data_IF_733574019259
#
_entry.id   IF_733574019259
#
_cell.length_a   1.000
_cell.length_b   1.000
_cell.length_c   1.000
_cell.angle_alpha   90.00
_cell.angle_beta   90.00
_cell.angle_gamma   90.00
#
_symmetry.space_group_name_H-M   'P 1'
#
loop_
_entity.id
_entity.type
_entity.pdbx_description
1 polymer ?
#
# COMPACT_ATOMS: atom_id res chain seq x y z
N UNK A 1 -26.42 -7.06 -7.69
CA UNK A 1 -25.74 -7.38 -6.86
C UNK A 1 -25.93 -5.91 -5.91
N UNK A 2 -26.25 -5.91 -4.69
CA UNK A 2 -26.77 -4.97 -3.20
C UNK A 2 -24.71 -4.26 -3.70
N UNK A 3 -25.12 -2.99 -4.10
CA UNK A 3 -24.14 -1.86 -3.55
C UNK A 3 -24.18 -2.22 -2.54
N UNK A 4 -22.76 -2.28 -1.38
CA UNK A 4 -22.66 -2.09 -0.22
C UNK A 4 -22.79 -0.94 0.19
N UNK A 5 -23.69 -0.43 1.35
CA UNK A 5 -23.80 0.82 2.14
C UNK A 5 -22.65 1.38 2.01
N UNK A 6 -22.18 2.75 1.38
CA UNK A 6 -20.62 3.30 1.57
C UNK A 6 -21.27 4.68 2.77
N UNK A 7 -20.12 3.86 3.71
CA UNK A 7 -20.37 5.45 4.85
C UNK A 7 -19.74 6.64 3.89
N UNK A 8 -20.20 7.76 4.35
CA UNK A 8 -20.09 9.16 3.94
C UNK A 8 -18.65 9.68 4.75
N UNK A 9 -18.13 10.25 3.42
CA UNK A 9 -16.59 10.58 3.51
C UNK A 9 -16.85 11.53 4.73
N UNK A 10 -15.82 12.04 5.77
CA UNK A 10 -15.53 13.27 6.61
C UNK A 10 -14.34 13.60 5.73
N UNK A 11 -14.76 15.52 5.73
CA UNK A 11 -13.36 15.83 4.63
C UNK A 11 -13.11 16.82 5.59
N UNK A 12 -12.03 16.91 5.66
CA UNK A 12 -11.21 18.56 6.23
C UNK A 12 -10.41 18.77 5.03
N UNK A 13 -10.32 20.44 5.66
CA UNK A 13 -9.03 21.06 4.50
C UNK A 13 -7.30 20.97 4.89
N UNK A 14 -6.61 20.65 4.26
CA UNK A 14 -5.46 20.63 4.35
C UNK A 14 -4.29 22.42 3.58
N UNK A 15 -4.79 22.94 4.24
CA UNK A 15 -4.27 24.19 3.60
C UNK A 15 -5.83 25.08 2.79
N UNK A 16 -4.98 25.63 1.47
CA UNK A 16 -5.89 25.81 0.66
C UNK A 16 -6.27 25.02 -0.17
N UNK A 17 -5.21 24.65 -1.05
CA UNK A 17 -5.35 23.55 -1.91
C UNK A 17 -5.59 22.21 -1.98
N UNK A 18 -5.59 21.76 -0.86
CA UNK A 18 -5.87 20.78 -0.34
C UNK A 18 -7.00 20.05 0.35
N UNK A 19 -7.90 18.75 -0.09
CA UNK A 19 -9.01 18.38 0.61
C UNK A 19 -8.46 17.05 0.78
N UNK A 20 -8.49 16.71 2.07
CA UNK A 20 -8.50 15.11 2.70
C UNK A 20 -9.90 14.44 3.25
N UNK A 21 -10.42 13.46 2.22
CA UNK A 21 -11.31 12.69 2.18
C UNK A 21 -11.01 11.43 3.44
N UNK A 22 -11.84 11.40 4.47
CA UNK A 22 -11.45 10.23 5.55
C UNK A 22 -12.25 9.16 5.50
N UNK A 23 -12.24 8.23 5.02
CA UNK A 23 -13.51 6.74 5.29
C UNK A 23 -13.09 6.03 7.04
N UNK A 24 -14.31 6.42 7.85
CA UNK A 24 -14.41 5.98 8.83
C UNK A 24 -13.46 4.00 9.02
N UNK A 25 -12.90 3.93 10.00
CA UNK A 25 -12.35 2.40 10.12
C UNK A 25 -14.00 0.97 10.50
N UNK A 26 -13.74 0.45 10.03
CA UNK A 26 -12.53 -0.25 10.06
C UNK A 26 -11.78 -0.35 8.21
N UNK A 27 -10.46 -0.42 8.15
CA UNK A 27 -9.91 -0.85 6.88
C UNK A 27 -10.58 -2.14 6.31
N UNK A 28 -10.83 -2.09 4.99
CA UNK A 28 -11.12 -3.27 4.32
C UNK A 28 -10.43 -3.20 3.26
N UNK A 29 -10.42 -4.59 1.90
CA UNK A 29 -9.96 -4.35 0.90
C UNK A 29 -10.89 -3.56 0.06
N UNK A 30 -12.15 -3.94 0.03
CA UNK A 30 -13.20 -3.17 -1.01
C UNK A 30 -12.88 -1.70 -0.37
N UNK A 31 -12.72 -1.22 0.60
CA UNK A 31 -13.07 0.08 0.83
C UNK A 31 -11.36 0.70 0.26
N UNK A 32 -10.55 0.18 0.07
CA UNK A 32 -9.12 0.89 -0.58
C UNK A 32 -9.55 0.45 -1.94
N UNK A 33 -9.33 -0.37 -2.90
CA UNK A 33 -10.24 -0.62 -3.70
C UNK A 33 -11.47 0.53 -4.83
N UNK A 34 -12.15 0.90 -3.59
CA UNK A 34 -13.09 1.90 -4.28
C UNK A 34 -12.17 3.20 -3.75
N UNK A 35 -11.38 3.79 -2.58
CA UNK A 35 -10.19 4.91 -2.57
C UNK A 35 -9.58 4.55 -4.04
N UNK A 36 -8.85 3.10 -4.65
CA UNK A 36 -8.16 3.68 -5.83
C UNK A 36 -8.77 3.37 -7.43
N UNK A 37 -10.29 3.56 -7.27
CA UNK A 37 -11.14 3.68 -8.22
C UNK A 37 -11.25 5.08 -8.49
N UNK A 38 -11.63 6.25 -7.27
CA UNK A 38 -11.95 7.11 -7.39
C UNK A 38 -11.06 7.75 -7.62
N UNK A 39 -9.61 7.73 -6.91
CA UNK A 39 -8.29 8.43 -7.01
C UNK A 39 -8.30 8.19 -8.61
N UNK A 40 -8.22 7.35 -9.26
CA UNK A 40 -7.88 6.97 -10.68
C UNK A 40 -8.93 8.06 -11.40
N UNK A 41 -10.47 7.68 -11.62
CA UNK A 41 -11.35 9.27 -11.68
C UNK A 41 -10.64 10.39 -11.36
N UNK A 42 -10.73 10.71 -10.25
CA UNK A 42 -10.54 12.22 -10.07
C UNK A 42 -9.02 12.81 -10.24
N UNK A 43 -8.24 11.81 -10.48
CA UNK A 43 -6.64 11.90 -11.05
C UNK A 43 -6.62 12.73 -13.00
N UNK A 44 -7.69 12.64 -13.16
CA UNK A 44 -8.38 13.14 -14.74
C UNK A 44 -9.32 13.98 -14.56
N UNK A 45 -9.76 14.92 -13.28
CA UNK A 45 -10.87 15.90 -13.18
C UNK A 45 -9.93 17.20 -13.33
N UNK A 46 -10.82 18.06 -13.59
CA UNK A 46 -9.86 19.43 -14.53
C UNK A 46 -9.97 20.11 -13.31
N UNK A 47 -8.46 20.73 -12.94
CA UNK A 47 -7.90 21.74 -11.86
C UNK A 47 -7.81 20.66 -10.54
N UNK A 48 -8.12 19.48 -10.44
CA UNK A 48 -7.03 18.72 -9.66
C UNK A 48 -6.00 18.30 -9.82
N UNK A 49 -4.96 18.57 -9.39
CA UNK A 49 -3.50 18.60 -9.41
C UNK A 49 -2.79 17.08 -9.54
N UNK A 50 -3.43 16.61 -8.45
CA UNK A 50 -2.83 14.94 -7.71
C UNK A 50 -3.60 14.52 -6.73
N UNK A 51 -4.22 13.66 -7.44
CA UNK A 51 -5.05 12.78 -6.45
C UNK A 51 -4.08 11.64 -5.76
N UNK A 52 -3.91 11.50 -4.45
CA UNK A 52 -3.12 10.88 -3.46
C UNK A 52 -4.01 10.16 -2.74
N UNK A 53 -4.07 8.58 -3.28
CA UNK A 53 -4.93 7.47 -2.32
C UNK A 53 -3.68 7.06 -0.65
N UNK A 54 -4.13 7.21 0.17
CA UNK A 54 -3.31 6.65 1.43
C UNK A 54 -4.15 5.58 1.98
N UNK A 55 -3.96 5.71 3.18
CA UNK A 55 -4.88 4.39 4.37
C UNK A 55 -6.07 4.68 4.24
N UNK A 56 -7.33 4.63 3.96
CA UNK A 56 -8.66 4.53 4.25
C UNK A 56 -8.92 5.94 4.38
N UNK A 57 -8.22 6.71 3.14
CA UNK A 57 -8.21 8.31 2.56
C UNK A 57 -7.61 8.06 1.46
N UNK A 58 -8.27 9.67 1.04
CA UNK A 58 -7.50 10.31 -0.55
C UNK A 58 -7.49 11.52 -0.16
N UNK A 59 -6.41 11.82 -0.12
CA UNK A 59 -5.72 13.48 -0.68
C UNK A 59 -5.92 13.91 -2.43
N UNK A 60 -6.65 14.99 -2.02
CA UNK A 60 -6.82 15.79 -3.68
C UNK A 60 -5.89 16.97 -3.45
N UNK A 61 -5.18 17.09 -4.11
CA UNK A 61 -4.45 18.85 -4.70
C UNK A 61 -5.15 19.30 -5.73
N UNK A 62 -5.26 20.37 -5.72
CA UNK A 62 -6.19 20.83 -6.55
C UNK A 62 -5.87 22.46 -6.59
N UNK A 63 -5.91 23.45 -7.90
CA UNK A 63 -5.72 24.46 -7.78
C UNK A 63 -7.20 25.51 -7.44
N UNK A 64 -7.03 26.11 -6.52
CA UNK A 64 -7.88 26.72 -5.85
C UNK A 64 -8.40 28.30 -6.56
N UNK A 65 -7.52 28.54 -7.59
CA UNK A 65 -8.32 29.63 -8.80
C UNK A 65 -8.90 28.86 -9.59
N UNK A 66 -8.72 27.87 -9.86
CA UNK A 66 -9.28 26.98 -11.12
C UNK A 66 -10.57 26.49 -10.57
N UNK A 67 -10.81 25.92 -9.36
CA UNK A 67 -11.98 25.13 -8.89
C UNK A 67 -12.11 25.64 -7.32
N UNK A 68 -13.81 25.43 -7.47
CA UNK A 68 -13.70 25.51 -6.12
C UNK A 68 -14.11 24.70 -4.78
N UNK A 69 -13.80 24.86 -3.73
CA UNK A 69 -13.51 23.36 -3.08
C UNK A 69 -15.12 22.83 -2.59
N UNK A 70 -16.01 23.12 -2.23
CA UNK A 70 -16.94 22.88 -2.27
C UNK A 70 -17.65 21.79 -3.44
N UNK A 71 -17.50 22.12 -4.98
CA UNK A 71 -17.56 22.07 -6.26
C UNK A 71 -16.71 20.87 -6.33
N UNK A 72 -15.48 20.85 -5.55
CA UNK A 72 -14.83 19.52 -5.56
C UNK A 72 -15.29 18.46 -4.98
N UNK A 73 -15.59 19.10 -3.88
CA UNK A 73 -15.93 18.19 -2.73
C UNK A 73 -17.20 17.68 -3.37
N UNK A 74 -18.21 18.02 -3.81
CA UNK A 74 -19.69 17.27 -4.44
C UNK A 74 -19.05 16.53 -6.01
N UNK A 75 -18.35 16.87 -6.57
CA UNK A 75 -17.69 15.70 -7.45
C UNK A 75 -16.74 14.97 -6.37
N UNK A 76 -16.03 14.49 -5.97
CA UNK A 76 -15.66 13.24 -4.68
C UNK A 76 -17.22 12.42 -4.50
N UNK A 77 -18.08 13.12 -4.05
CA UNK A 77 -19.16 12.55 -3.28
C UNK A 77 -19.52 11.84 -4.16
N UNK A 78 -20.30 12.51 -5.85
CA UNK A 78 -20.81 11.77 -6.49
C UNK A 78 -19.70 10.48 -7.51
N UNK A 79 -18.37 10.46 -7.30
CA UNK A 79 -17.65 9.60 -7.88
C UNK A 79 -17.41 8.51 -6.50
N UNK A 80 -17.47 8.82 -5.13
CA UNK A 80 -17.52 8.11 -4.03
C UNK A 80 -19.09 7.01 -4.24
N UNK A 81 -20.07 7.68 -4.26
CA UNK A 81 -21.58 6.74 -4.61
C UNK A 81 -21.20 6.00 -5.70
N UNK A 82 -20.81 6.53 -6.86
CA UNK A 82 -20.94 5.64 -8.09
C UNK A 82 -19.72 6.08 -8.73
N UNK A 83 -18.63 4.91 -8.48
CA UNK A 83 -17.50 4.76 -9.02
C UNK A 83 -17.47 4.03 -10.16
N UNK A 84 -16.68 4.92 -10.96
CA UNK A 84 -16.18 4.00 -12.72
C UNK A 84 -15.51 2.92 -12.19
N UNK A 85 -15.45 2.41 -13.56
CA UNK A 85 -14.61 1.35 -13.42
C UNK A 85 -13.18 1.70 -13.56
N UNK A 86 -12.11 1.22 -12.84
CA UNK A 86 -10.67 1.68 -13.13
C UNK A 86 -10.23 1.46 -14.60
N UNK A 87 -9.95 2.80 -15.10
CA UNK A 87 -9.53 2.59 -16.63
C UNK A 87 -8.25 1.71 -16.62
N UNK A 88 -7.42 1.87 -15.95
CA UNK A 88 -6.30 0.49 -15.88
C UNK A 88 -6.38 -0.39 -15.39
N UNK A 89 -6.04 -1.75 -16.56
CA UNK A 89 -5.79 -2.87 -15.97
C UNK A 89 -4.63 -3.50 -14.72
N UNK A 90 -5.09 -3.82 -13.88
CA UNK A 90 -3.97 -4.24 -12.62
C UNK A 90 -2.97 -5.29 -13.13
N UNK A 91 -1.89 -4.99 -13.14
CA UNK A 91 -0.18 -5.59 -13.48
C UNK A 91 0.05 -6.81 -12.11
N UNK A 92 0.18 -7.74 -12.67
CA UNK A 92 0.39 -8.62 -11.86
C UNK A 92 1.96 -9.02 -12.00
N UNK A 93 2.38 -9.05 -10.94
CA UNK A 93 3.54 -9.47 -10.77
C UNK A 93 4.49 -10.27 -9.62
N UNK A 94 5.14 -11.15 -9.94
CA UNK A 94 5.65 -12.25 -9.32
C UNK A 94 7.21 -12.05 -8.63
N UNK A 95 7.20 -11.95 -7.63
CA UNK A 95 8.24 -11.60 -6.70
C UNK A 95 8.95 -12.65 -6.13
N UNK A 96 10.76 -12.82 -6.76
CA UNK A 96 10.98 -14.24 -5.71
C UNK A 96 11.36 -13.40 -4.42
N UNK A 97 11.38 -14.30 -3.09
CA UNK A 97 11.88 -13.96 -2.15
C UNK A 97 12.75 -14.51 -1.51
N UNK A 98 13.63 -14.67 -1.05
CA UNK A 98 14.67 -15.39 0.07
C UNK A 98 14.12 -15.27 1.26
N UNK A 99 13.72 -16.05 2.05
CA UNK A 99 13.07 -16.10 3.84
C UNK A 99 14.33 -16.49 4.57
N UNK A 100 14.43 -15.68 5.89
CA UNK A 100 15.25 -15.93 6.53
C UNK A 100 16.70 -15.34 6.77
N UNK A 101 17.24 -16.03 7.59
CA UNK A 101 18.68 -15.82 7.62
C UNK A 101 18.94 -14.37 7.82
N UNK A 102 20.55 -14.16 6.88
CA UNK A 102 20.56 -12.60 6.92
C UNK A 102 19.67 -11.24 6.58
N UNK A 103 18.82 -12.23 5.69
CA UNK A 103 17.47 -11.34 4.86
C UNK A 103 15.91 -11.04 5.23
N UNK A 104 16.39 -12.06 6.39
CA UNK A 104 15.20 -11.96 7.08
C UNK A 104 15.34 -12.39 8.91
N UNK A 105 15.93 -11.28 9.50
CA UNK A 105 16.39 -11.27 10.38
C UNK A 105 15.32 -11.42 11.50
N UNK A 106 14.17 -10.92 11.56
CA UNK A 106 13.03 -10.75 12.10
C UNK A 106 11.80 -12.28 12.37
N UNK A 107 12.35 -12.76 11.39
CA UNK A 107 11.42 -14.46 10.56
C UNK A 107 11.19 -14.86 12.01
N UNK A 108 12.05 -15.64 12.70
CA UNK A 108 11.98 -16.24 13.85
C UNK A 108 10.90 -15.28 14.87
N UNK A 109 11.03 -14.04 15.24
CA UNK A 109 10.26 -12.70 15.81
C UNK A 109 8.75 -12.90 15.68
N UNK A 110 8.26 -12.79 14.38
CA UNK A 110 7.49 -12.97 13.74
C UNK A 110 6.80 -14.30 14.15
N UNK A 111 7.19 -15.09 13.98
CA UNK A 111 7.02 -16.93 14.01
C UNK A 111 6.46 -16.81 15.25
N UNK A 112 7.27 -16.29 16.25
CA UNK A 112 7.15 -16.47 17.83
C UNK A 112 6.18 -16.04 18.31
N UNK A 113 6.09 -14.39 17.76
CA UNK A 113 5.00 -13.44 18.61
C UNK A 113 3.29 -14.34 18.18
N UNK A 114 3.38 -14.92 16.96
CA UNK A 114 2.31 -15.71 16.32
C UNK A 114 1.90 -16.92 16.85
N UNK A 115 2.77 -17.33 17.57
CA UNK A 115 2.58 -19.03 18.22
C UNK A 115 2.56 -19.72 17.10
N UNK A 116 3.40 -19.87 15.46
CA UNK A 116 3.59 -20.72 14.42
C UNK A 116 5.09 -21.06 14.45
N UNK A 117 5.41 -21.58 13.35
CA UNK A 117 6.47 -22.10 12.59
C UNK A 117 7.12 -21.01 11.66
N UNK A 118 8.21 -20.80 11.89
CA UNK A 118 9.08 -20.06 10.36
C UNK A 118 8.34 -20.21 9.77
N UNK A 119 8.19 -21.70 9.02
CA UNK A 119 7.91 -22.28 7.26
C UNK A 119 6.24 -21.76 7.48
N UNK A 120 5.45 -22.15 8.36
CA UNK A 120 4.27 -21.73 8.59
C UNK A 120 4.20 -20.04 8.14
N UNK A 121 5.03 -19.17 8.49
CA UNK A 121 5.10 -17.73 7.63
C UNK A 121 5.37 -17.61 6.72
N UNK A 122 6.34 -18.69 6.55
CA UNK A 122 6.95 -18.41 4.88
C UNK A 122 5.75 -18.83 4.17
N UNK A 123 5.18 -20.17 4.27
CA UNK A 123 3.90 -20.89 3.19
C UNK A 123 2.40 -19.37 3.11
N UNK A 124 2.43 -18.58 4.45
CA UNK A 124 1.36 -18.31 4.62
C UNK A 124 1.43 -16.68 3.91
N UNK A 125 2.59 -16.20 4.13
CA UNK A 125 3.06 -15.27 3.27
C UNK A 125 3.22 -15.32 1.72
N UNK A 126 3.78 -16.51 1.18
CA UNK A 126 3.84 -16.92 -0.44
C UNK A 126 2.57 -17.06 -0.94
N UNK A 127 1.18 -17.58 -0.06
CA UNK A 127 0.14 -18.26 -0.72
C UNK A 127 -0.85 -16.95 -0.94
N UNK A 128 -0.39 -15.98 -0.47
CA UNK A 128 -1.58 -14.65 -0.81
C UNK A 128 -1.69 -13.95 -1.47
N UNK A 129 -2.37 -13.72 -2.08
CA UNK A 129 -2.09 -12.17 -3.49
C UNK A 129 -2.33 -11.47 -2.37
N UNK A 130 -1.43 -10.48 -3.22
CA UNK A 130 -1.15 -9.16 -2.08
C UNK A 130 -1.81 -7.64 -3.56
N UNK A 131 -2.84 -6.87 -2.71
CA UNK A 131 -2.77 -5.53 -3.69
C UNK A 131 -1.82 -4.27 -3.34
N UNK A 132 -1.18 -3.51 -4.14
CA UNK A 132 -0.72 -2.59 -3.82
C UNK A 132 -1.55 -1.27 -3.33
N UNK A 133 -2.07 -0.84 -2.47
CA UNK A 133 -2.68 -0.09 -1.95
C UNK A 133 -2.61 1.47 -1.88
N UNK A 134 -1.32 1.65 -1.37
CA UNK A 134 -0.41 3.14 -2.06
C UNK A 134 0.69 3.01 -2.07
N UNK A 135 1.97 3.85 -2.58
CA UNK A 135 2.58 4.05 -2.36
C UNK A 135 3.40 5.47 -1.55
N UNK A 136 4.51 4.76 -0.42
CA UNK A 136 4.54 6.14 0.73
C UNK A 136 5.44 5.84 1.64
N UNK A 137 6.11 6.85 2.48
CA UNK A 137 6.88 6.93 3.22
C UNK A 137 8.74 6.99 2.58
N UNK A 138 8.89 6.35 1.49
CA UNK A 138 9.38 7.07 0.65
C UNK A 138 9.49 6.68 -0.78
N UNK A 139 9.87 7.15 -2.08
CA UNK A 139 9.91 6.81 -3.41
C UNK A 139 9.66 5.32 -3.60
N UNK A 140 8.77 4.82 -4.45
CA UNK A 140 8.56 3.11 -4.45
C UNK A 140 8.10 2.44 -3.50
N UNK A 141 8.68 2.81 -2.23
CA UNK A 141 7.92 1.73 -0.80
C UNK A 141 6.48 1.66 -1.53
N UNK A 142 5.81 0.34 -1.56
CA UNK A 142 4.54 -0.53 -1.94
C UNK A 142 4.19 -0.83 -0.23
N UNK A 143 2.68 -0.18 0.26
CA UNK A 143 1.94 -0.62 1.20
C UNK A 143 1.04 -1.83 0.40
N UNK A 144 1.21 -3.31 1.11
CA UNK A 144 0.44 -4.33 -0.14
C UNK A 144 -0.70 -4.85 1.69
N UNK A 145 -2.13 -4.81 1.04
CA UNK A 145 -2.92 -4.92 1.49
C UNK A 145 -3.34 -6.88 1.21
N UNK A 146 -3.84 -7.84 2.14
CA UNK A 146 -3.88 -8.78 2.05
C UNK A 146 -3.06 -9.84 2.66
N UNK A 147 -2.34 -9.75 3.61
CA UNK A 147 -1.56 -10.42 4.74
C UNK A 147 -2.68 -11.24 5.74
N UNK A 148 -2.42 -12.43 6.15
CA UNK A 148 -3.22 -12.88 6.18
C UNK A 148 -3.07 -12.73 7.96
N UNK A 149 -4.45 -12.80 8.66
CA UNK A 149 -4.42 -12.42 10.30
C UNK A 149 -3.70 -13.04 10.98
N UNK A 150 -3.13 -14.03 11.17
CA UNK A 150 -2.28 -15.05 11.62
C UNK A 150 -0.24 -13.84 11.50
N UNK A 151 -0.57 -13.45 10.94
CA UNK A 151 1.12 -13.05 10.64
C UNK A 151 0.88 -11.29 10.87
N UNK A 152 -0.37 -10.88 11.56
CA UNK A 152 -0.17 -9.52 11.44
C UNK A 152 0.47 -9.37 13.39
N UNK A 153 1.86 -8.76 13.13
CA UNK A 153 2.96 -8.22 13.93
C UNK A 153 2.91 -7.15 14.05
N UNK A 154 3.08 -6.21 15.51
CA UNK A 154 3.05 -4.69 15.87
C UNK A 154 4.84 -4.32 15.49
N UNK A 155 4.84 -3.42 14.60
CA UNK A 155 6.18 -2.46 14.23
C UNK A 155 6.84 -2.79 15.78
N UNK A 156 8.36 -2.69 15.53
CA UNK A 156 9.40 -3.10 16.33
C UNK A 156 9.13 -1.49 16.99
N UNK A 157 9.20 -1.63 18.50
CA UNK A 157 9.21 -0.09 19.66
C UNK A 157 10.77 0.24 19.23
N UNK A 158 11.69 -0.36 18.55
CA UNK A 158 12.97 0.25 18.18
C UNK A 158 12.59 0.06 17.18
N UNK A 159 12.82 0.49 16.10
CA UNK A 159 13.35 1.25 14.53
C UNK A 159 14.66 0.53 14.37
N UNK A 160 15.06 -0.29 13.35
CA UNK A 160 17.04 -0.21 12.79
C UNK A 160 16.96 0.42 12.30
N UNK A 161 18.25 1.14 12.20
CA UNK A 161 18.86 2.38 11.92
C UNK A 161 18.91 2.39 9.85
N UNK A 162 18.81 1.01 9.83
CA UNK A 162 19.27 0.42 8.35
C UNK A 162 18.61 -0.98 7.76
N UNK A 163 17.54 -0.63 6.64
CA UNK A 163 16.89 -2.00 6.00
C UNK A 163 17.28 -1.61 4.77
N UNK A 164 17.59 -2.55 4.49
CA UNK A 164 18.29 -2.73 2.94
C UNK A 164 16.80 -2.81 1.97
N UNK A 165 17.42 -2.14 0.80
CA UNK A 165 16.22 -2.23 0.03
C UNK A 165 16.00 -3.20 -0.80
N UNK A 166 14.74 -4.27 -1.27
CA UNK A 166 14.83 -5.09 -1.41
C UNK A 166 14.29 -5.75 -0.17
N UNK A 167 14.60 -5.48 1.03
CA UNK A 167 14.04 -5.94 2.19
C UNK A 167 12.32 -6.35 2.19
N UNK A 168 11.47 -7.76 2.46
CA UNK A 168 10.22 -7.75 2.44
C UNK A 168 10.19 -7.90 4.12
N UNK A 169 8.88 -7.12 4.87
CA UNK A 169 8.33 -6.64 5.80
C UNK A 169 7.33 -7.02 6.30
N UNK A 170 7.07 -7.25 7.50
CA UNK A 170 5.16 -6.95 8.38
C UNK A 170 5.33 -5.74 8.85
N UNK A 171 4.38 -5.16 9.11
CA UNK A 171 3.87 -4.11 9.88
C UNK A 171 2.79 -4.14 10.66
N UNK A 172 2.35 -4.15 11.84
CA UNK A 172 0.71 -4.52 11.66
C UNK A 172 0.22 -5.70 11.28
N UNK A 173 -1.13 -5.21 9.89
CA UNK A 173 -1.76 -5.77 9.57
C UNK A 173 -1.35 -5.74 7.99
N UNK A 174 0.08 -5.54 7.86
CA UNK A 174 0.46 -5.00 6.18
C UNK A 174 1.79 -5.53 6.26
N UNK A 175 1.95 -6.01 4.95
CA UNK A 175 3.33 -6.33 4.33
C UNK A 175 3.63 -4.96 3.21
N UNK A 176 5.16 -5.32 3.15
CA UNK A 176 5.53 -4.03 1.68
C UNK A 176 7.18 -4.99 1.39
N UNK A 177 7.55 -4.01 0.66
CA UNK A 177 8.64 -4.40 0.17
C UNK A 177 9.65 -2.86 -0.12
N UNK A 178 10.69 -2.70 1.35
CA UNK A 178 11.75 -1.50 0.75
C UNK A 178 12.37 -1.41 -0.57
N UNK A 179 11.90 -0.04 -0.72
CA UNK A 179 12.49 0.04 -2.28
C UNK A 179 14.20 0.82 -2.19
N UNK A 180 14.28 1.49 -1.02
CA UNK A 180 15.44 2.23 -0.75
C UNK A 180 15.94 1.94 0.60
N UNK A 181 17.50 1.64 1.16
CA UNK A 181 18.06 1.68 2.40
C UNK A 181 17.49 3.00 3.04
N UNK A 182 16.87 2.71 4.13
CA UNK A 182 16.62 3.72 4.73
C UNK A 182 16.05 2.78 6.79
N UNK A 183 16.25 3.79 7.93
CA UNK A 183 15.77 2.92 8.59
C UNK A 183 14.25 2.61 8.79
N UNK A 184 13.41 1.59 9.38
CA UNK A 184 12.53 0.99 10.10
C UNK A 184 12.31 0.28 11.18
N UNK A 185 10.83 0.31 11.20
CA UNK A 185 10.41 -0.36 12.40
C UNK A 185 9.55 -1.63 12.03
N UNK A 186 9.39 -2.21 10.46
CA UNK A 186 9.14 -2.87 10.39
C UNK A 186 9.87 -4.49 10.17
N UNK A 187 8.69 -5.44 10.59
CA UNK A 187 9.74 -6.82 10.76
C UNK A 187 10.61 -7.60 9.49
N UNK A 188 11.38 -7.38 9.39
CA UNK A 188 12.12 -8.13 8.26
C UNK A 188 11.80 -9.51 8.51
N UNK A 189 11.80 -10.39 7.32
CA UNK A 189 10.97 -11.60 7.13
C UNK A 189 11.81 -12.18 5.99
N UNK A 190 12.33 -11.23 4.89
CA UNK A 190 13.35 -11.44 3.86
C UNK A 190 13.37 -10.53 2.74
N UNK A 191 14.06 -10.81 1.55
CA UNK A 191 14.64 -10.11 0.89
C UNK A 191 14.22 -10.69 -0.79
N UNK A 192 14.50 -9.39 -2.00
CA UNK A 192 13.95 -9.60 -3.08
C UNK A 192 14.80 -8.90 -3.91
N UNK A 193 15.26 -9.19 -5.08
CA UNK A 193 16.96 -8.57 -5.79
C UNK A 193 15.70 -7.50 -6.61
N UNK A 194 15.29 -7.13 -6.49
CA UNK A 194 14.08 -6.18 -7.46
C UNK A 194 14.70 -5.22 -7.54
N UNK A 195 14.56 -4.38 -8.13
CA UNK A 195 14.85 -2.60 -8.14
C UNK A 195 13.03 -1.90 -8.26
N UNK A 196 12.71 -1.40 -7.02
CA UNK A 196 11.09 -0.48 -7.04
C UNK A 196 11.25 0.29 -7.28
N UNK A 197 12.49 1.75 -7.33
CA UNK A 197 12.41 2.62 -7.65
C UNK A 197 13.95 2.88 -8.64
N UNK A 198 13.82 3.53 -9.75
CA UNK A 198 14.60 3.86 -10.47
C UNK A 198 14.06 5.69 -11.04
N UNK A 199 14.99 6.64 -10.17
CA UNK A 199 14.56 7.63 -11.14
C UNK A 199 14.80 8.61 -12.10
N UNK A 200 15.97 7.18 -12.74
CA UNK A 200 16.33 7.61 -14.72
C UNK A 200 15.71 6.81 -15.17
N UNK A 201 14.60 6.10 -15.38
CA UNK A 201 13.66 5.38 -15.71
C UNK A 201 12.38 6.21 -16.19
N UNK A 202 11.55 6.19 -17.32
CA UNK A 202 10.54 6.14 -17.98
C UNK A 202 9.20 6.06 -17.03
N UNK A 203 9.87 4.84 -16.05
CA UNK A 203 8.63 4.73 -15.13
C UNK A 203 9.12 4.61 -13.74
N UNK A 204 9.03 5.73 -12.82
CA UNK A 204 10.24 5.53 -12.20
C UNK A 204 10.17 4.28 -10.91
N UNK A 205 8.79 4.47 -10.27
CA UNK A 205 8.04 3.29 -9.73
C UNK A 205 8.14 2.34 -10.22
N UNK A 206 8.36 0.84 -9.68
CA UNK A 206 8.11 -0.53 -10.48
C UNK A 206 6.74 -0.64 -10.44
N UNK A 207 5.92 -0.83 -9.19
CA UNK A 207 4.77 -0.71 -8.60
C UNK A 207 3.40 0.47 -8.72
N UNK A 208 2.39 0.09 -9.21
CA UNK A 208 1.28 1.39 -8.94
C UNK A 208 0.26 0.82 -7.78
N UNK A 209 -0.63 2.14 -7.40
CA UNK A 209 -1.51 1.44 -6.69
C UNK A 209 -2.16 0.72 -7.33
N UNK A 210 -2.91 -0.61 -6.89
CA UNK A 210 -3.95 -1.48 -7.74
C UNK A 210 -3.11 -2.69 -8.52
N UNK A 211 -2.03 -2.86 -8.50
CA UNK A 211 -1.12 -3.74 -8.86
C UNK A 211 -1.43 -4.71 -8.04
N UNK A 212 -1.27 -6.17 -8.21
CA UNK A 212 -1.14 -7.25 -8.14
C UNK A 212 0.09 -7.84 -8.15
N UNK A 213 0.68 -8.55 -6.65
CA UNK A 213 2.21 -8.77 -6.17
C UNK A 213 1.41 -10.18 -5.18
N UNK A 214 2.55 -11.12 -6.07
CA UNK A 214 2.75 -12.37 -5.11
C UNK A 214 4.28 -12.57 -4.94
N UNK A 215 4.30 -13.30 -3.89
CA UNK A 215 5.62 -13.80 -3.58
C UNK A 215 5.82 -15.04 -3.63
N UNK A 216 6.89 -15.40 -4.50
CA UNK A 216 7.41 -16.88 -4.50
C UNK A 216 8.57 -17.48 -3.44
N UNK A 217 8.34 -18.25 -2.68
CA UNK A 217 9.76 -18.62 -1.71
C UNK A 217 10.68 -18.95 -2.92
N UNK A 218 12.10 -18.81 -2.72
CA UNK A 218 13.18 -19.11 -3.65
C UNK A 218 13.82 -19.45 -2.39
N UNK A 219 14.92 -20.23 -2.41
CA UNK A 219 14.89 -21.27 -0.88
C UNK A 219 15.85 -20.57 -0.60
N UNK A 220 16.22 -20.80 1.09
CA UNK A 220 17.04 -19.98 1.64
C UNK A 220 18.55 -20.18 0.99
N UNK A 221 19.11 -19.03 0.98
CA UNK A 221 20.78 -19.21 0.60
C UNK A 221 21.32 -19.76 2.31
N UNK A 222 21.74 -21.11 1.79
CA UNK A 222 22.57 -21.80 2.89
C UNK A 222 24.13 -20.78 3.13
#
# INVERSE_FOLDING_TARGET
MKVPLVSPLSVSALGTDALLFDCPPPMSLALQERILMVADELSHQPGVEEAVPGMNNLMLVFDSTQVDSAQLQAVVNQAWLHPKQAQRAAREFELPVVYGGEYGVDLEHVAAHNGISTQEVIELHSAATYTVFFLGAHPGFAYLGGLHEKLHTPRRAQPRLKVQAGCVSIGGAQTGVQAQTLPSGWNVIGFTDRRFFDPTSASPALLSPGDVVRFRAVGALS
#
